data_IF_110333511239
#
_entry.id   IF_110333511239
#
_cell.length_a   1.000
_cell.length_b   1.000
_cell.length_c   1.000
_cell.angle_alpha   90.00
_cell.angle_beta   90.00
_cell.angle_gamma   90.00
#
_symmetry.space_group_name_H-M   'P 1'
#
loop_
_entity.id
_entity.type
_entity.pdbx_description
1 polymer ?
#
# COMPACT_ATOMS: atom_id res chain seq x y z
N UNK A 1 6.24 20.82 4.49
CA UNK A 1 6.25 20.07 3.01
C UNK A 1 5.40 19.26 3.30
N UNK A 2 4.44 19.22 2.19
CA UNK A 2 3.33 17.94 2.09
C UNK A 2 3.58 16.52 1.78
N UNK A 3 3.56 15.44 2.54
CA UNK A 3 4.39 14.66 1.63
C UNK A 3 3.25 14.08 0.35
N UNK A 4 3.85 13.45 -0.16
CA UNK A 4 3.80 12.77 -1.78
C UNK A 4 2.90 11.98 -1.63
N UNK A 5 1.91 11.84 -2.30
CA UNK A 5 0.36 11.11 -2.19
C UNK A 5 0.46 10.27 -3.45
N UNK A 6 0.50 9.34 -3.67
CA UNK A 6 0.00 7.81 -5.11
C UNK A 6 -1.35 7.86 -4.90
N UNK A 7 -2.03 7.38 -6.03
CA UNK A 7 -2.93 5.94 -6.08
C UNK A 7 -2.09 4.66 -6.10
N UNK A 8 -2.59 3.73 -5.04
CA UNK A 8 -2.42 2.25 -5.21
C UNK A 8 -2.80 1.57 -6.28
N UNK A 9 -2.41 0.81 -7.16
CA UNK A 9 -3.68 -0.28 -7.93
C UNK A 9 -3.00 -1.68 -7.50
N UNK A 10 -3.67 -2.24 -6.81
CA UNK A 10 -3.15 -3.53 -6.25
C UNK A 10 -3.64 -4.08 -7.82
N UNK A 11 -3.24 -4.99 -8.29
CA UNK A 11 -3.73 -6.12 -9.09
C UNK A 11 -3.45 -7.77 -8.75
N UNK A 12 -4.07 -8.40 -9.47
CA UNK A 12 -4.17 -10.07 -8.77
C UNK A 12 -3.10 -10.56 -10.15
N UNK A 13 -2.40 -11.82 -9.88
CA UNK A 13 -1.48 -12.51 -10.99
C UNK A 13 -2.06 -12.45 -12.46
N UNK A 14 -3.44 -12.73 -12.48
CA UNK A 14 -3.83 -12.28 -13.94
C UNK A 14 -4.26 -11.02 -14.19
N UNK A 15 -3.51 -10.06 -13.58
CA UNK A 15 -3.77 -8.60 -13.85
C UNK A 15 -5.19 -8.34 -13.81
N UNK A 16 -6.08 -8.91 -12.77
CA UNK A 16 -7.22 -8.26 -12.73
C UNK A 16 -7.22 -7.19 -11.86
N UNK A 17 -7.67 -6.06 -11.82
CA UNK A 17 -7.51 -5.16 -10.99
C UNK A 17 -8.48 -5.60 -9.38
N UNK A 18 -8.03 -5.89 -8.04
CA UNK A 18 -8.36 -5.87 -6.80
C UNK A 18 -9.33 -4.97 -6.57
N UNK A 19 -8.63 -3.72 -6.39
CA UNK A 19 -8.86 -2.25 -5.75
C UNK A 19 -7.63 -1.56 -5.59
N UNK A 20 -8.37 0.04 -6.23
CA UNK A 20 -7.67 0.96 -5.38
C UNK A 20 -7.67 2.54 -4.53
N UNK A 21 -6.38 2.88 -3.85
CA UNK A 21 -6.62 3.41 -2.93
C UNK A 21 -5.36 4.74 -3.10
N UNK A 22 -5.94 5.80 -1.77
CA UNK A 22 -4.88 6.69 -1.85
C UNK A 22 -3.88 6.09 -0.59
N UNK A 23 -2.52 6.86 -1.03
CA UNK A 23 -1.66 6.49 0.27
C UNK A 23 -0.69 7.53 0.39
N UNK A 24 0.46 7.76 1.25
CA UNK A 24 0.89 9.17 1.53
C UNK A 24 2.69 8.20 1.41
N UNK A 25 3.74 9.06 0.97
CA UNK A 25 4.61 8.38 0.82
C UNK A 25 5.40 9.11 2.68
N UNK A 26 5.66 7.98 3.01
CA UNK A 26 6.05 8.66 4.58
C UNK A 26 8.18 8.93 4.53
N UNK A 27 8.52 7.56 4.07
CA UNK A 27 10.16 7.31 3.78
C UNK A 27 10.52 6.52 2.42
N UNK A 28 11.24 7.27 1.80
CA UNK A 28 11.95 6.23 0.57
C UNK A 28 12.89 6.17 0.53
N UNK A 29 13.81 4.63 0.68
CA UNK A 29 14.92 4.51 0.69
C UNK A 29 15.21 3.20 -0.50
N UNK A 30 16.15 3.49 -0.86
CA UNK A 30 16.86 2.33 -2.00
C UNK A 30 15.91 0.60 -1.41
N UNK A 31 15.98 0.57 -0.70
CA UNK A 31 15.48 -1.23 0.43
C UNK A 31 14.30 -0.91 0.46
N UNK A 32 13.56 -0.01 0.91
CA UNK A 32 12.49 -0.08 1.27
C UNK A 32 11.36 1.43 1.32
N UNK A 33 10.63 1.56 1.20
CA UNK A 33 9.40 2.64 1.09
C UNK A 33 8.10 2.11 1.76
N UNK A 34 8.03 3.15 2.59
CA UNK A 34 7.25 3.13 3.63
C UNK A 34 5.71 3.90 3.23
N UNK A 35 5.00 3.52 3.11
CA UNK A 35 3.57 4.09 2.87
C UNK A 35 2.34 4.34 3.93
N UNK A 36 1.73 5.33 4.06
CA UNK A 36 0.67 5.66 5.10
C UNK A 36 -0.66 5.47 4.60
N UNK A 37 -1.04 4.56 4.71
CA UNK A 37 -2.89 4.55 4.48
C UNK A 37 -3.92 5.41 5.36
N UNK A 38 -4.13 6.94 5.37
CA UNK A 38 -4.86 7.15 6.65
C UNK A 38 -6.35 6.17 6.47
N UNK A 39 -6.71 6.30 7.93
CA UNK A 39 -8.19 6.09 8.73
C UNK A 39 -9.24 6.86 7.84
N UNK A 40 -10.12 6.68 6.85
CA UNK A 40 -11.06 7.02 6.23
C UNK A 40 -10.82 7.03 4.62
N UNK A 41 -9.39 6.79 4.70
CA UNK A 41 -9.40 6.34 3.08
C UNK A 41 -10.10 5.39 2.48
N UNK A 42 -11.04 5.40 1.28
CA UNK A 42 -11.95 5.44 0.49
C UNK A 42 -10.82 4.04 -0.38
N UNK A 43 -11.19 2.66 -0.42
CA UNK A 43 -10.42 1.37 -0.97
C UNK A 43 -11.93 1.28 -2.58
N UNK A 44 -11.39 1.68 -3.66
CA UNK A 44 -12.23 1.72 -4.58
C UNK A 44 -12.15 0.18 -5.04
N UNK A 45 -12.93 -0.63 -4.74
CA UNK A 45 -13.47 -2.44 -5.17
C UNK A 45 -14.74 -2.75 -4.82
N UNK A 46 -15.37 -3.58 -5.73
CA UNK A 46 -16.81 -4.06 -5.76
C UNK A 46 -17.86 -3.09 -4.88
N UNK A 47 -18.01 -3.91 -3.63
CA UNK A 47 -18.44 -2.79 -2.51
C UNK A 47 -17.68 -1.81 -1.81
N UNK A 48 -17.04 -0.97 -2.17
CA UNK A 48 -15.75 0.11 -1.04
C UNK A 48 -16.08 0.24 -0.10
N UNK A 49 -15.02 0.26 0.79
CA UNK A 49 -15.13 0.91 2.03
C UNK A 49 -14.19 1.59 2.15
N UNK A 50 -14.47 2.26 3.81
CA UNK A 50 -13.54 3.48 3.95
C UNK A 50 -12.57 2.73 5.44
N UNK A 51 -11.13 2.95 4.68
CA UNK A 51 -10.28 2.37 6.24
C UNK A 51 -11.38 2.93 7.74
N UNK A 52 -11.21 1.92 8.64
CA UNK A 52 -11.56 2.47 9.86
C UNK A 52 -10.40 2.63 10.71
N UNK A 53 -9.27 2.22 9.91
CA UNK A 53 -8.15 2.39 11.15
C UNK A 53 -6.61 2.73 10.52
N UNK A 54 -5.83 3.75 10.95
CA UNK A 54 -4.78 3.73 10.28
C UNK A 54 -3.54 2.28 9.95
N UNK A 55 -3.26 2.76 8.45
CA UNK A 55 -2.44 1.29 8.04
C UNK A 55 -0.81 1.42 7.29
N UNK A 56 0.26 1.30 7.77
CA UNK A 56 1.25 1.49 6.84
C UNK A 56 1.35 0.16 6.30
N UNK A 57 2.13 0.75 4.90
CA UNK A 57 2.62 -0.34 4.42
C UNK A 57 4.31 -0.32 3.82
N UNK A 58 4.68 -1.41 3.96
CA UNK A 58 6.04 -1.19 3.92
C UNK A 58 6.42 -2.05 2.11
N UNK A 59 7.33 -2.00 1.18
CA UNK A 59 7.79 -2.65 0.12
C UNK A 59 8.94 -2.57 -0.65
N UNK A 60 9.62 -3.49 -0.73
CA UNK A 60 10.92 -4.02 -0.72
C UNK A 60 11.41 -3.94 -2.09
N UNK A 61 12.16 -3.63 -2.83
CA UNK A 61 12.08 -3.58 -4.29
C UNK A 61 12.71 -5.00 -5.09
N UNK A 62 13.38 -5.48 -3.94
CA UNK A 62 14.29 -6.71 -4.78
C UNK A 62 13.81 -7.69 -3.63
N UNK A 63 12.45 -7.96 -3.36
CA UNK A 63 11.51 -8.82 -2.68
C UNK A 63 10.36 -8.98 -2.96
N UNK A 64 10.07 -10.66 -3.31
CA UNK A 64 8.91 -11.38 -3.56
C UNK A 64 7.36 -10.67 -2.29
N UNK A 65 7.42 -9.43 -1.61
CA UNK A 65 6.44 -9.91 -0.69
C UNK A 65 6.12 -8.05 -0.34
N UNK A 66 5.09 -7.85 0.63
CA UNK A 66 4.88 -6.24 1.15
C UNK A 66 4.35 -7.00 2.26
N UNK A 67 4.88 -5.93 3.60
CA UNK A 67 4.74 -6.27 4.82
C UNK A 67 3.98 -4.85 5.21
N UNK A 68 2.35 -5.05 5.53
CA UNK A 68 1.18 -4.47 6.01
C UNK A 68 1.35 -4.27 7.38
N UNK A 69 1.37 -3.34 8.26
CA UNK A 69 1.16 -3.37 9.56
C UNK A 69 -0.48 -2.61 9.82
N UNK A 70 -1.08 -3.02 10.61
CA UNK A 70 -2.47 -2.72 11.14
C UNK A 70 -2.87 -1.95 12.65
N UNK A 71 -3.30 -1.16 12.56
CA UNK A 71 -3.55 -0.92 13.82
C UNK A 71 -4.99 -0.70 14.78
N UNK A 72 -5.30 -0.87 16.07
CA UNK A 72 -6.58 -1.26 15.96
C UNK A 72 -7.20 0.50 16.25
N UNK A 73 -8.35 0.38 17.75
CA UNK A 73 -9.37 2.01 17.75
C UNK A 73 -8.19 3.15 18.30
N UNK A 74 -7.67 2.39 19.27
CA UNK A 74 -6.26 2.81 20.01
C UNK A 74 -4.86 3.54 19.50
N UNK A 75 -4.67 3.16 18.23
CA UNK A 75 -3.36 3.26 17.68
C UNK A 75 -2.23 2.19 17.76
N UNK A 76 -2.90 1.13 18.89
CA UNK A 76 -1.87 0.20 18.59
C UNK A 76 -1.56 -0.84 17.47
N UNK A 77 -0.74 -1.25 17.68
CA UNK A 77 -0.14 -2.24 16.72
C UNK A 77 -1.15 -3.91 16.67
N UNK A 78 -1.98 -3.95 16.05
CA UNK A 78 -2.90 -4.83 15.93
C UNK A 78 -2.59 -6.31 15.62
N UNK A 79 -1.99 -6.06 14.06
CA UNK A 79 -1.03 -7.55 13.65
C UNK A 79 -0.66 -6.48 12.41
N UNK A 80 0.42 -7.46 12.05
CA UNK A 80 0.94 -7.34 10.75
C UNK A 80 0.57 -8.62 9.86
N UNK A 81 0.18 -8.04 8.27
CA UNK A 81 0.43 -8.82 7.31
C UNK A 81 0.94 -8.81 6.05
N UNK A 82 1.69 -9.76 5.59
CA UNK A 82 2.40 -10.22 4.54
C UNK A 82 1.91 -11.18 3.26
N UNK A 83 1.61 -9.38 2.26
CA UNK A 83 1.30 -10.31 1.29
C UNK A 83 2.32 -10.97 0.04
N UNK A 84 2.06 -11.73 -0.17
CA UNK A 84 3.31 -12.34 -0.92
C UNK A 84 2.82 -11.93 -2.43
N UNK A 85 4.13 -11.25 -3.02
CA UNK A 85 3.47 -10.28 -4.22
C UNK A 85 4.67 -10.09 -5.28
N UNK A 86 4.53 -10.37 -6.55
CA UNK A 86 5.33 -9.83 -7.74
C UNK A 86 6.76 -8.61 -7.04
N UNK A 87 7.95 -9.29 -7.69
CA UNK A 87 8.91 -8.03 -7.79
C UNK A 87 8.37 -6.76 -7.34
N UNK A 88 8.18 -5.66 -6.35
CA UNK A 88 7.78 -4.25 -6.49
C UNK A 88 8.32 -3.36 -7.19
N UNK A 89 8.23 -3.04 -8.20
CA UNK A 89 9.16 -1.85 -9.04
C UNK A 89 8.54 -0.47 -8.04
N UNK A 90 9.15 0.72 -7.66
CA UNK A 90 8.91 2.00 -7.40
C UNK A 90 8.56 2.77 -8.31
N UNK A 91 8.00 3.53 -7.87
CA UNK A 91 7.17 4.54 -8.84
C UNK A 91 8.66 5.42 -9.03
N UNK A 92 8.59 6.05 -10.61
CA UNK A 92 9.57 6.74 -11.41
C UNK A 92 9.30 8.34 -10.56
N UNK A 93 10.49 9.06 -11.02
CA UNK A 93 10.28 9.69 -10.31
C UNK A 93 9.11 11.33 -10.88
N UNK A 94 8.38 12.38 -9.83
CA UNK A 94 7.09 12.33 -10.31
C UNK A 94 5.43 11.78 -10.92
N UNK A 95 5.91 10.68 -10.26
CA UNK A 95 4.80 9.58 -10.60
C UNK A 95 3.76 9.93 -9.48
N UNK A 96 2.28 9.93 -9.99
CA UNK A 96 1.74 9.91 -8.51
C UNK A 96 0.37 8.53 -8.51
N UNK A 97 0.66 7.36 -8.72
CA UNK A 97 0.94 6.39 -9.14
C UNK A 97 1.67 5.33 -9.33
N UNK A 98 1.37 3.97 -8.13
CA UNK A 98 2.24 2.53 -8.47
C UNK A 98 1.21 1.66 -8.63
N UNK A 99 1.78 0.77 -9.06
CA UNK A 99 0.87 -0.54 -8.99
C UNK A 99 1.43 -2.04 -8.22
N UNK A 100 0.78 -2.85 -7.68
CA UNK A 100 1.59 -4.09 -7.17
C UNK A 100 0.84 -5.24 -7.52
N UNK A 101 1.32 -6.17 -7.61
CA UNK A 101 0.90 -7.70 -7.93
C UNK A 101 0.94 -8.44 -7.03
N UNK A 102 -0.34 -8.94 -6.55
CA UNK A 102 -0.75 -9.62 -5.26
C UNK A 102 -1.07 -11.09 -6.19
N UNK A 103 0.01 -11.96 -5.16
CA UNK A 103 0.32 -13.66 -6.05
C UNK A 103 -0.61 -14.35 -5.41
N UNK A 104 -1.74 -13.99 -3.94
CA UNK A 104 -3.00 -14.44 -3.96
C UNK A 104 -4.28 -13.69 -3.14
#
# INVERSE_FOLDING_TARGET
MRPSSYVVEKRKYNSVLWGHYAVFALQQTPTRHTFWQPRGTYIHRNQGWAMRRDHLQFFYPDRWYAISANYDEHGDLSHCYCDVTMPWVAPAAGAHAFQFIDLE
#
